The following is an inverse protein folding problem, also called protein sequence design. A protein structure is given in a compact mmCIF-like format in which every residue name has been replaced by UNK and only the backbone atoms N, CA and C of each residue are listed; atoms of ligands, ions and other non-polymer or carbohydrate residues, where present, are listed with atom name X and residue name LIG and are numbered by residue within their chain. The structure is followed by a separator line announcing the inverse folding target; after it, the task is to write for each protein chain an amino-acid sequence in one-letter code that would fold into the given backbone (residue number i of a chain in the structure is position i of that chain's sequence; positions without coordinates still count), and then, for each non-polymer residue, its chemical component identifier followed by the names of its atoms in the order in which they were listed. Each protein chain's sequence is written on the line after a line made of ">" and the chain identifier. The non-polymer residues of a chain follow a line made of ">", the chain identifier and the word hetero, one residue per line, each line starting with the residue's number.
data_IF_332366860767
#
_entry.id   IF_332366860767
#
_cell.length_a   1.000
_cell.length_b   1.000
_cell.length_c   1.000
_cell.angle_alpha   90.00
_cell.angle_beta   90.00
_cell.angle_gamma   90.00
#
_symmetry.space_group_name_H-M   'P 1'
#
loop_
_entity.id
_entity.type
_entity.pdbx_description
1 polymer ?
#
# COMPACT_ATOMS: atom_id res chain seq x y z
N UNK A 1 21.01 -27.77 -20.62
CA UNK A 1 19.90 -29.23 -19.15
C UNK A 1 20.26 -28.03 -17.96
N UNK A 2 19.29 -27.11 -17.45
CA UNK A 2 19.74 -26.85 -15.90
C UNK A 2 18.86 -27.71 -15.48
N UNK A 3 19.61 -28.46 -14.24
CA UNK A 3 18.84 -28.88 -13.54
C UNK A 3 17.87 -28.22 -12.25
N UNK A 4 16.25 -28.31 -12.53
CA UNK A 4 15.66 -27.35 -11.58
C UNK A 4 16.28 -28.01 -10.36
N UNK A 5 16.88 -26.81 -9.35
CA UNK A 5 17.30 -26.75 -8.03
C UNK A 5 16.25 -26.12 -7.53
N UNK A 6 15.26 -26.73 -6.71
CA UNK A 6 13.93 -25.60 -5.59
C UNK A 6 14.80 -24.94 -4.84
N UNK A 7 15.29 -23.88 -5.28
CA UNK A 7 15.67 -22.23 -5.25
C UNK A 7 14.92 -21.97 -3.48
N UNK A 8 13.28 -22.86 -3.44
CA UNK A 8 12.33 -22.70 -2.44
C UNK A 8 12.77 -22.74 -1.13
N UNK A 9 13.77 -24.13 -1.12
CA UNK A 9 14.06 -24.86 -0.14
C UNK A 9 15.19 -23.86 0.70
N UNK A 10 16.23 -23.47 0.18
CA UNK A 10 17.04 -22.57 0.47
C UNK A 10 17.08 -20.77 0.62
N UNK A 11 15.69 -20.62 0.31
CA UNK A 11 15.24 -19.20 0.79
C UNK A 11 14.58 -19.66 2.27
N UNK A 12 14.29 -20.79 2.72
CA UNK A 12 13.45 -21.25 4.06
C UNK A 12 14.66 -21.27 5.28
N UNK A 13 15.86 -21.42 4.54
CA UNK A 13 17.27 -21.24 5.71
C UNK A 13 17.52 -20.12 6.52
N UNK A 14 17.08 -19.15 5.12
CA UNK A 14 16.88 -17.53 6.11
C UNK A 14 16.10 -17.19 6.97
N UNK A 15 17.02 -17.07 8.13
CA UNK A 15 15.77 -16.59 9.06
C UNK A 15 16.25 -14.93 10.15
N UNK A 16 15.24 -14.43 9.84
CA UNK A 16 15.41 -13.02 10.23
C UNK A 16 16.23 -13.13 11.49
N UNK A 17 16.86 -11.95 11.71
CA UNK A 17 17.62 -11.93 13.08
C UNK A 17 18.08 -10.28 13.61
N UNK A 18 18.05 -10.24 14.59
CA UNK A 18 18.28 -8.31 15.48
C UNK A 18 19.37 -8.76 14.63
N UNK A 19 20.07 -7.10 14.02
CA UNK A 19 20.72 -6.76 13.37
C UNK A 19 22.22 -6.67 14.60
N UNK A 20 23.30 -7.17 14.66
CA UNK A 20 24.45 -7.39 15.61
C UNK A 20 25.41 -6.03 15.21
N UNK A 21 25.51 -5.59 14.38
CA UNK A 21 25.99 -4.39 13.76
C UNK A 21 24.85 -2.60 13.50
N UNK A 22 25.46 -2.26 15.04
CA UNK A 22 24.73 -0.58 14.51
C UNK A 22 24.79 0.07 13.57
N UNK A 23 23.36 0.36 13.08
CA UNK A 23 23.52 1.50 12.03
C UNK A 23 22.17 0.97 10.69
N UNK A 24 22.16 -1.22 11.03
CA UNK A 24 21.36 -1.67 10.05
C UNK A 24 20.35 -1.87 10.16
N UNK A 25 19.12 -1.56 9.55
CA UNK A 25 17.83 -1.88 9.88
C UNK A 25 17.18 -3.56 10.11
N UNK A 26 17.74 -4.32 9.16
CA UNK A 26 17.13 -5.57 8.97
C UNK A 26 18.58 -6.24 9.01
N UNK A 27 18.56 -8.29 9.35
CA UNK A 27 19.90 -8.96 9.18
C UNK A 27 18.99 -10.74 9.35
N UNK A 28 19.88 -10.63 7.99
CA UNK A 28 19.21 -11.97 8.03
C UNK A 28 19.97 -13.60 8.37
N UNK A 29 20.13 -14.75 8.57
CA UNK A 29 21.56 -15.51 9.13
C UNK A 29 20.82 -16.64 8.55
N UNK A 30 21.69 -17.41 7.40
CA UNK A 30 21.41 -18.67 6.96
C UNK A 30 22.69 -19.61 7.85
N UNK A 31 22.42 -21.01 8.07
CA UNK A 31 23.14 -22.30 8.02
C UNK A 31 23.31 -22.83 7.15
N UNK A 32 24.70 -23.53 6.65
CA UNK A 32 24.87 -24.16 5.80
C UNK A 32 24.91 -25.88 5.95
N UNK A 33 24.40 -27.07 5.44
CA UNK A 33 25.32 -28.00 6.05
C UNK A 33 26.10 -28.50 6.46
N UNK A 34 27.03 -27.79 5.79
CA UNK A 34 28.66 -27.74 5.97
C UNK A 34 29.47 -27.02 7.49
N UNK A 35 28.29 -26.20 8.06
CA UNK A 35 27.97 -26.14 9.06
C UNK A 35 28.71 -24.39 9.07
N UNK A 36 28.41 -23.95 8.09
CA UNK A 36 29.32 -22.33 7.69
C UNK A 36 28.05 -21.28 8.04
N UNK A 37 28.02 -20.14 8.63
CA UNK A 37 27.02 -19.23 9.25
C UNK A 37 27.27 -18.18 7.92
N UNK A 38 26.20 -17.71 7.40
CA UNK A 38 26.35 -16.15 6.37
C UNK A 38 24.68 -15.69 7.07
N UNK A 39 25.79 -14.49 7.11
CA UNK A 39 25.11 -13.51 7.96
C UNK A 39 24.76 -11.83 6.79
N UNK A 40 23.62 -11.56 6.50
CA UNK A 40 23.60 -10.37 5.82
C UNK A 40 22.37 -9.24 6.00
N UNK A 41 23.55 -8.29 7.26
CA UNK A 41 22.91 -7.23 7.49
C UNK A 41 22.35 -6.14 6.61
N UNK A 42 21.41 -5.58 6.30
CA UNK A 42 20.77 -4.76 5.48
C UNK A 42 20.83 -3.62 6.05
N UNK A 43 21.08 -1.70 5.46
CA UNK A 43 21.19 -1.00 6.09
C UNK A 43 19.94 -0.23 4.87
N UNK A 44 18.81 -0.24 5.22
CA UNK A 44 17.79 0.51 4.13
C UNK A 44 17.92 1.91 3.32
N UNK A 45 18.44 2.70 4.22
CA UNK A 45 18.95 3.94 3.83
C UNK A 45 19.75 4.24 3.05
N UNK A 46 20.93 3.87 3.27
CA UNK A 46 21.97 4.00 2.51
C UNK A 46 22.38 2.61 1.27
N UNK A 47 21.12 2.30 1.25
CA UNK A 47 21.60 0.60 0.14
C UNK A 47 22.85 -0.28 0.55
N UNK A 48 23.13 -0.37 1.50
CA UNK A 48 24.32 -0.99 2.39
C UNK A 48 24.06 -2.08 2.88
N UNK A 49 25.01 -3.18 2.02
CA UNK A 49 24.72 -4.72 2.80
C UNK A 49 25.87 -5.15 3.25
N UNK A 50 26.35 -5.76 4.39
CA UNK A 50 26.92 -6.15 4.76
C UNK A 50 26.97 -7.96 5.20
N UNK A 51 27.90 -8.85 4.30
CA UNK A 51 28.02 -9.38 4.58
C UNK A 51 29.16 -10.28 5.15
N UNK A 52 28.43 -11.14 6.30
CA UNK A 52 29.63 -12.18 7.13
C UNK A 52 29.31 -13.07 6.69
N UNK A 53 31.12 -14.08 6.09
CA UNK A 53 30.62 -14.99 6.18
C UNK A 53 31.55 -16.47 7.66
N UNK A 54 31.13 -16.88 7.68
CA UNK A 54 31.78 -17.40 9.28
C UNK A 54 31.88 -19.11 8.41
N UNK A 55 33.37 -19.73 7.95
CA UNK A 55 33.91 -20.41 7.34
C UNK A 55 34.25 -21.55 8.28
N UNK A 56 33.38 -22.56 8.50
CA UNK A 56 33.81 -23.78 9.72
C UNK A 56 34.60 -24.89 9.50
N UNK A 57 34.72 -25.05 7.96
CA UNK A 57 36.25 -25.50 6.90
C UNK A 57 37.63 -24.56 7.14
N UNK A 58 37.20 -23.61 7.70
CA UNK A 58 38.52 -22.83 7.82
C UNK A 58 38.47 -22.49 9.13
N UNK A 59 38.55 -23.28 10.13
CA UNK A 59 38.32 -23.35 11.68
C UNK A 59 37.60 -22.24 12.29
N UNK A 60 36.19 -21.38 11.51
CA UNK A 60 35.84 -20.67 11.92
C UNK A 60 36.19 -19.26 11.72
N UNK A 61 36.99 -18.78 10.47
CA UNK A 61 37.37 -17.73 9.96
C UNK A 61 36.38 -16.78 9.52
N UNK A 62 36.44 -15.46 10.13
CA UNK A 62 35.55 -14.54 9.64
C UNK A 62 35.81 -13.93 8.64
N UNK A 63 34.77 -13.94 7.22
CA UNK A 63 34.87 -12.95 6.23
C UNK A 63 33.79 -12.11 6.35
N UNK A 64 34.29 -10.62 6.10
CA UNK A 64 33.16 -9.68 5.77
C UNK A 64 33.55 -8.84 4.65
N UNK A 65 32.32 -8.83 3.88
CA UNK A 65 32.44 -7.73 2.71
C UNK A 65 31.00 -6.60 2.71
N UNK A 66 31.39 -5.49 2.86
CA UNK A 66 30.31 -4.18 2.70
C UNK A 66 30.68 -3.84 1.31
N UNK A 67 29.34 -3.85 0.95
CA UNK A 67 28.99 -3.56 -0.60
C UNK A 67 27.52 -2.26 -0.25
N UNK A 68 27.61 -1.58 -1.60
CA UNK A 68 26.83 -0.18 -1.74
C UNK A 68 26.99 0.01 -3.02
N UNK A 69 25.22 -0.68 -3.48
CA UNK A 69 24.38 -0.16 -4.81
C UNK A 69 25.13 -1.44 -5.60
N UNK A 70 26.32 -2.35 -5.31
CA UNK A 70 26.86 -2.64 -6.15
C UNK A 70 28.40 -2.72 -6.66
N UNK A 71 28.82 -1.90 -5.66
CA UNK A 71 29.93 -1.65 -5.69
C UNK A 71 30.56 -2.08 -4.11
N UNK A 72 32.06 -3.05 -4.30
CA UNK A 72 32.45 -3.74 -3.15
C UNK A 72 33.17 -2.10 -2.34
N UNK A 73 32.87 -1.91 -1.23
CA UNK A 73 33.44 -0.93 -0.35
C UNK A 73 34.47 -1.40 0.05
N UNK A 74 34.36 -2.50 1.04
CA UNK A 74 35.73 -3.07 1.74
C UNK A 74 35.42 -4.94 1.56
N UNK A 75 36.21 -5.55 2.16
CA UNK A 75 36.81 -6.69 2.10
C UNK A 75 37.64 -6.92 2.99
N UNK A 76 37.17 -7.48 4.22
CA UNK A 76 38.51 -7.75 5.00
C UNK A 76 38.16 -9.43 5.41
N UNK A 77 39.04 -9.90 5.94
CA UNK A 77 39.55 -10.99 6.63
C UNK A 77 38.79 -10.47 8.62
N UNK A 78 38.50 -10.49 8.99
CA UNK A 78 38.45 -10.36 10.71
C UNK A 78 39.21 -11.07 11.23
N UNK A 79 39.68 -11.91 11.27
CA UNK A 79 40.80 -13.14 11.69
C UNK A 79 41.94 -12.46 11.56
N UNK A 80 42.20 -11.84 9.92
CA UNK A 80 43.45 -11.50 10.36
C UNK A 80 44.18 -9.97 9.88
N UNK A 81 42.62 -9.20 9.92
CA UNK A 81 42.37 -7.74 9.88
C UNK A 81 42.92 -7.28 8.63
N UNK A 82 43.22 -8.08 7.58
CA UNK A 82 43.76 -7.90 6.48
C UNK A 82 43.11 -7.67 5.42
N UNK A 83 42.39 -6.51 4.67
CA UNK A 83 42.26 -6.56 3.44
C UNK A 83 42.00 -7.85 2.12
N UNK A 84 41.14 -8.79 2.26
CA UNK A 84 41.69 -9.99 1.57
C UNK A 84 40.08 -10.11 0.06
N UNK A 85 40.23 -10.41 -1.15
CA UNK A 85 39.39 -10.51 -2.12
C UNK A 85 38.57 -11.30 -1.78
N UNK A 86 37.23 -11.21 -1.42
CA UNK A 86 36.24 -12.77 -0.86
C UNK A 86 35.49 -13.36 -1.97
N UNK A 87 36.07 -13.17 -3.56
CA UNK A 87 35.39 -13.26 -4.80
C UNK A 87 35.08 -15.18 -4.17
N UNK A 88 36.16 -15.84 -3.84
CA UNK A 88 36.35 -17.10 -3.84
C UNK A 88 35.27 -17.61 -2.90
N UNK A 89 34.83 -16.71 -1.78
CA UNK A 89 34.50 -17.75 -0.68
C UNK A 89 32.89 -17.35 -0.66
N UNK A 90 32.63 -16.30 -1.19
CA UNK A 90 31.34 -15.67 -1.31
C UNK A 90 30.79 -16.75 -2.82
N UNK A 91 31.69 -16.78 -3.74
CA UNK A 91 30.92 -17.35 -4.99
C UNK A 91 30.44 -18.69 -5.17
N UNK A 92 30.55 -20.02 -4.07
CA UNK A 92 30.14 -20.76 -3.78
C UNK A 92 28.65 -20.73 -3.43
N UNK A 93 28.30 -19.51 -1.91
CA UNK A 93 27.30 -19.28 -1.51
C UNK A 93 26.24 -18.50 -2.59
N UNK A 94 26.74 -18.15 -3.88
CA UNK A 94 25.76 -17.36 -4.53
C UNK A 94 24.14 -17.32 -4.33
N UNK A 95 23.71 -18.90 -5.04
CA UNK A 95 22.95 -18.98 -4.83
C UNK A 95 21.94 -19.30 -3.94
N UNK A 96 22.67 -19.20 -2.30
CA UNK A 96 21.98 -18.92 -1.37
C UNK A 96 21.46 -17.61 -1.39
N UNK A 97 22.60 -16.91 -0.99
CA UNK A 97 22.40 -15.29 -0.96
C UNK A 97 21.88 -14.95 -2.15
N UNK A 98 21.49 -15.50 -3.62
CA UNK A 98 20.62 -15.23 -4.28
C UNK A 98 18.75 -15.73 -3.88
N UNK A 99 19.00 -16.10 -3.11
CA UNK A 99 17.67 -17.04 -2.11
C UNK A 99 17.32 -16.02 -1.47
N UNK A 100 18.22 -14.91 -0.54
CA UNK A 100 17.86 -14.07 0.20
C UNK A 100 16.01 -13.71 -0.07
N UNK A 101 15.40 -13.31 1.26
CA UNK A 101 13.98 -12.79 1.54
C UNK A 101 13.68 -11.47 1.07
N UNK A 102 14.46 -10.69 1.09
CA UNK A 102 14.15 -9.04 0.98
C UNK A 102 14.98 -8.83 -0.64
N UNK A 103 13.87 -7.99 -1.22
CA UNK A 103 14.09 -8.05 -2.78
C UNK A 103 15.09 -6.35 -2.85
N UNK A 104 15.57 -5.85 -2.04
CA UNK A 104 15.71 -4.56 -1.51
C UNK A 104 17.59 -4.68 -1.69
N UNK A 105 17.05 -5.97 -0.32
CA UNK A 105 18.90 -6.29 -0.16
C UNK A 105 20.09 -6.89 -1.02
N UNK A 106 18.84 -7.74 -2.49
CA UNK A 106 19.23 -8.23 -3.23
C UNK A 106 19.60 -7.18 -4.21
N UNK A 107 19.00 -6.31 -4.74
CA UNK A 107 19.13 -4.83 -5.53
C UNK A 107 20.83 -4.25 -4.99
N UNK A 108 20.77 -4.29 -3.62
CA UNK A 108 21.62 -3.68 -3.13
C UNK A 108 22.81 -4.04 -3.63
N UNK A 109 23.28 -5.97 -3.51
CA UNK A 109 24.11 -6.55 -3.96
C UNK A 109 24.82 -5.86 -5.29
N UNK A 110 23.64 -5.56 -6.46
CA UNK A 110 23.88 -5.33 -7.91
C UNK A 110 24.61 -6.45 -8.83
N UNK A 111 24.50 -7.85 -8.70
CA UNK A 111 25.02 -9.03 -9.23
C UNK A 111 26.44 -9.02 -8.11
N UNK A 112 27.18 -8.77 -7.46
CA UNK A 112 28.19 -8.92 -6.87
C UNK A 112 28.58 -10.31 -6.14
N UNK A 113 29.86 -11.16 -6.57
CA UNK A 113 30.08 -12.32 -6.58
C UNK A 113 29.33 -13.52 -7.03
N UNK A 114 28.78 -12.58 -8.01
CA UNK A 114 27.76 -13.83 -9.62
C UNK A 114 26.59 -13.79 -8.45
N UNK A 115 26.03 -12.99 -7.93
CA UNK A 115 24.78 -12.95 -7.27
C UNK A 115 23.48 -12.71 -7.83
N UNK A 116 22.64 -13.61 -8.02
CA UNK A 116 21.34 -13.10 -8.91
C UNK A 116 20.73 -11.47 -8.37
N UNK A 117 20.61 -10.58 -9.40
CA UNK A 117 19.66 -9.15 -8.80
C UNK A 117 18.07 -9.50 -8.46
N UNK A 118 17.81 -10.50 -8.96
CA UNK A 118 16.24 -10.93 -8.46
C UNK A 118 16.42 -12.11 -8.25
N UNK A 119 15.46 -12.10 -6.86
CA UNK A 119 14.94 -13.26 -5.51
C UNK A 119 14.93 -14.49 -6.29
N UNK A 120 15.97 -15.17 -6.22
CA UNK A 120 15.65 -16.99 -6.68
C UNK A 120 14.55 -17.74 -5.45
N UNK A 121 13.87 -18.34 -6.22
CA UNK A 121 12.90 -19.16 -5.38
C UNK A 121 11.91 -17.91 -4.52
N UNK A 122 11.59 -17.01 -4.91
CA UNK A 122 10.08 -15.93 -4.93
C UNK A 122 9.27 -16.74 -4.77
N UNK A 123 8.08 -16.34 -4.50
CA UNK A 123 6.60 -16.55 -4.79
C UNK A 123 6.72 -16.53 -6.16
N UNK A 124 6.50 -17.93 -6.86
CA UNK A 124 6.70 -17.75 -8.35
C UNK A 124 5.83 -16.00 -8.64
N UNK A 125 6.28 -15.74 -9.14
CA UNK A 125 5.37 -14.08 -9.64
C UNK A 125 4.18 -14.73 -10.81
N UNK A 126 3.05 -15.22 -10.35
CA UNK A 126 1.61 -15.57 -11.09
C UNK A 126 1.85 -14.21 -12.30
N UNK A 127 3.14 -14.63 -13.24
CA UNK A 127 3.22 -13.82 -14.22
C UNK A 127 1.32 -14.18 -15.06
N UNK A 128 0.43 -13.10 -14.76
CA UNK A 128 -0.90 -13.15 -15.39
C UNK A 128 -0.93 -13.69 -16.16
N UNK A 129 -1.53 -15.53 -16.18
CA UNK A 129 -1.66 -15.96 -17.66
C UNK A 129 -2.31 -15.52 -18.62
N UNK A 130 -1.83 -15.09 -19.96
CA UNK A 130 -3.00 -14.10 -21.01
C UNK A 130 -4.20 -14.14 -20.76
N UNK A 131 -4.58 -16.19 -20.36
CA UNK A 131 -5.71 -16.15 -20.09
C UNK A 131 -6.46 -16.03 -19.21
N UNK A 132 -5.62 -15.49 -18.11
CA UNK A 132 -6.38 -15.15 -16.74
C UNK A 132 -7.39 -13.26 -16.65
N UNK A 133 -6.73 -13.10 -17.87
CA UNK A 133 -6.84 -11.39 -18.00
C UNK A 133 -7.29 -11.44 -19.18
N UNK A 134 -8.08 -12.69 -19.86
CA UNK A 134 -8.99 -12.48 -20.93
C UNK A 134 -10.08 -12.36 -21.04
N UNK A 135 -10.57 -10.79 -21.19
CA UNK A 135 -12.12 -10.61 -20.63
C UNK A 135 -13.04 -10.65 -21.78
N UNK A 136 -12.48 -11.26 -22.82
CA UNK A 136 -12.81 -11.71 -24.02
C UNK A 136 -14.63 -12.47 -24.19
N UNK A 137 -14.32 -13.49 -23.30
CA UNK A 137 -15.46 -14.42 -22.76
C UNK A 137 -16.17 -14.32 -21.61
N UNK A 138 -15.37 -13.41 -20.52
CA UNK A 138 -16.03 -13.52 -19.52
C UNK A 138 -17.81 -12.96 -19.35
N UNK A 139 -17.88 -12.39 -20.44
CA UNK A 139 -19.71 -12.12 -20.59
C UNK A 139 -20.32 -13.31 -21.10
N UNK A 140 -19.75 -14.51 -21.90
CA UNK A 140 -20.36 -15.43 -21.94
C UNK A 140 -20.54 -16.56 -20.98
N UNK A 141 -19.62 -16.68 -20.19
CA UNK A 141 -19.47 -17.48 -18.80
C UNK A 141 -20.55 -16.95 -17.49
N UNK A 142 -20.65 -15.75 -17.44
CA UNK A 142 -21.72 -14.69 -16.40
C UNK A 142 -20.80 -14.37 -15.25
N UNK A 143 -19.05 -14.58 -15.87
CA UNK A 143 -18.27 -13.91 -14.63
C UNK A 143 -18.32 -12.94 -14.27
N UNK A 144 -18.98 -11.90 -13.22
CA UNK A 144 -18.93 -11.06 -13.30
C UNK A 144 -17.46 -10.79 -12.08
N UNK A 145 -16.86 -10.42 -12.28
CA UNK A 145 -15.51 -9.87 -11.46
C UNK A 145 -15.63 -8.46 -11.24
N UNK A 146 -16.60 -7.92 -10.60
CA UNK A 146 -16.82 -6.69 -9.73
C UNK A 146 -15.46 -5.83 -9.58
N UNK A 147 -15.91 -4.96 -9.62
CA UNK A 147 -14.06 -4.35 -9.08
C UNK A 147 -14.17 -3.95 -7.64
N UNK A 148 -13.25 -4.37 -7.46
CA UNK A 148 -12.56 -4.52 -5.42
C UNK A 148 -13.57 -2.96 -5.20
N UNK A 149 -13.92 -3.70 -4.20
CA UNK A 149 -14.41 -2.28 -3.23
C UNK A 149 -13.60 -0.79 -3.06
N UNK A 150 -12.08 -1.23 -3.05
CA UNK A 150 -11.36 -0.32 -3.13
C UNK A 150 -10.65 0.30 -3.93
N UNK A 151 -10.62 -0.53 -5.45
CA UNK A 151 -10.64 0.38 -6.63
C UNK A 151 -12.02 1.36 -7.16
N UNK A 152 -13.06 0.71 -6.84
CA UNK A 152 -14.31 2.03 -6.88
C UNK A 152 -13.27 3.31 -5.53
N UNK A 153 -13.31 3.17 -4.39
CA UNK A 153 -13.40 4.02 -3.75
C UNK A 153 -12.02 5.14 -4.13
N UNK A 154 -10.77 4.87 -4.85
CA UNK A 154 -9.46 5.61 -5.75
C UNK A 154 -10.30 6.12 -6.92
N UNK A 155 -10.94 5.55 -7.89
CA UNK A 155 -11.34 5.72 -8.95
C UNK A 155 -12.01 7.43 -9.30
N UNK A 156 -11.28 7.88 -9.18
CA UNK A 156 -11.28 9.40 -9.98
C UNK A 156 -11.91 9.17 -11.25
N UNK A 157 -13.24 8.88 -11.00
CA UNK A 157 -14.10 8.60 -12.47
C UNK A 157 -14.25 10.36 -13.15
N UNK A 158 -14.12 10.39 -14.64
CA UNK A 158 -13.76 11.63 -14.76
C UNK A 158 -15.31 12.46 -14.82
N UNK A 159 -15.25 13.61 -14.40
CA UNK A 159 -16.29 14.11 -13.68
C UNK A 159 -17.43 14.96 -14.93
N UNK A 160 -18.29 14.70 -15.10
CA UNK A 160 -18.95 15.32 -16.37
C UNK A 160 -19.45 16.71 -15.94
N UNK A 161 -19.85 17.28 -16.98
CA UNK A 161 -19.75 18.78 -16.72
C UNK A 161 -20.60 19.16 -15.59
N UNK A 162 -20.96 19.70 -14.94
CA UNK A 162 -21.58 20.05 -14.01
C UNK A 162 -23.27 20.52 -14.77
N UNK A 163 -22.83 21.18 -15.47
CA UNK A 163 -24.75 21.53 -16.18
C UNK A 163 -25.06 20.83 -16.77
N UNK A 164 -24.82 19.30 -17.06
CA UNK A 164 -25.52 18.22 -17.69
C UNK A 164 -25.84 17.41 -16.14
N UNK A 165 -25.07 17.36 -15.18
CA UNK A 165 -25.57 17.19 -13.74
C UNK A 165 -26.37 17.64 -13.01
N UNK A 166 -26.71 19.04 -13.11
CA UNK A 166 -27.94 19.99 -12.55
C UNK A 166 -28.90 19.39 -13.38
N UNK A 167 -29.15 19.81 -14.76
CA UNK A 167 -30.51 19.39 -15.84
C UNK A 167 -30.69 18.62 -15.33
N UNK A 168 -30.42 16.69 -15.34
CA UNK A 168 -30.56 15.21 -15.45
C UNK A 168 -30.93 15.63 -13.95
N UNK A 169 -30.38 16.32 -12.76
CA UNK A 169 -30.95 16.06 -11.52
C UNK A 169 -32.10 17.30 -11.07
N UNK A 170 -32.09 18.04 -11.29
CA UNK A 170 -33.25 19.28 -11.04
C UNK A 170 -34.85 18.70 -10.54
N UNK A 171 -35.20 18.11 -11.24
CA UNK A 171 -36.53 17.53 -10.38
C UNK A 171 -36.31 17.04 -9.41
N UNK A 172 -35.64 16.01 -9.08
CA UNK A 172 -35.59 15.26 -7.78
C UNK A 172 -34.94 16.17 -6.80
N UNK A 173 -33.69 16.93 -6.95
CA UNK A 173 -33.93 18.16 -6.17
C UNK A 173 -34.45 19.22 -5.89
N UNK A 174 -35.47 19.27 -6.68
CA UNK A 174 -36.26 20.70 -6.55
C UNK A 174 -37.49 19.62 -5.52
N UNK A 175 -37.85 18.36 -5.42
CA UNK A 175 -38.96 17.62 -5.06
C UNK A 175 -37.94 17.90 -3.72
N UNK A 176 -36.80 17.14 -3.55
CA UNK A 176 -35.96 17.37 -2.05
C UNK A 176 -35.91 18.69 -1.25
N UNK A 177 -36.10 19.91 -2.40
CA UNK A 177 -36.45 20.85 -1.52
C UNK A 177 -37.69 21.59 -1.15
N UNK A 178 -38.75 21.20 -1.63
CA UNK A 178 -40.22 21.57 -1.47
C UNK A 178 -40.19 20.92 0.18
N UNK A 179 -39.89 19.40 -0.32
CA UNK A 179 -40.42 18.66 0.62
C UNK A 179 -38.98 19.04 2.06
N UNK A 180 -38.39 19.17 2.12
CA UNK A 180 -37.65 20.02 3.40
C UNK A 180 -38.04 21.30 3.38
N UNK A 181 -38.30 22.53 2.55
CA UNK A 181 -38.53 23.46 3.00
C UNK A 181 -40.19 23.51 3.79
N UNK A 182 -40.94 22.47 2.80
CA UNK A 182 -42.68 21.95 3.56
C UNK A 182 -42.58 21.78 4.81
N UNK A 183 -41.82 20.75 5.08
CA UNK A 183 -41.43 19.88 6.78
C UNK A 183 -40.97 20.88 7.42
N UNK A 184 -40.12 21.59 7.28
CA UNK A 184 -39.44 22.83 8.12
C UNK A 184 -40.20 23.96 8.90
N UNK A 185 -41.28 24.12 7.64
CA UNK A 185 -42.62 24.92 7.81
C UNK A 185 -43.51 24.90 8.43
N UNK A 186 -43.50 23.49 8.32
CA UNK A 186 -44.77 23.14 8.83
C UNK A 186 -43.97 22.90 10.81
N UNK A 187 -42.98 22.57 10.86
CA UNK A 187 -42.73 22.58 12.31
C UNK A 187 -42.42 23.98 12.75
N UNK A 188 -42.34 25.09 11.90
CA UNK A 188 -42.61 26.64 12.35
C UNK A 188 -44.01 27.02 12.66
N UNK A 189 -45.23 26.37 11.54
CA UNK A 189 -46.35 26.88 11.96
C UNK A 189 -46.96 26.34 13.08
N UNK A 190 -46.51 24.83 13.27
CA UNK A 190 -47.12 24.33 14.90
C UNK A 190 -46.17 25.17 15.98
N UNK A 191 -44.91 25.45 16.17
CA UNK A 191 -44.47 25.99 17.02
C UNK A 191 -43.81 28.07 17.27
N UNK A 192 -44.29 28.17 15.88
CA UNK A 192 -44.42 29.74 15.35
C UNK A 192 -42.98 30.43 16.18
N UNK A 193 -41.74 29.47 15.99
CA UNK A 193 -40.44 29.38 16.75
C UNK A 193 -39.44 29.72 15.64
N UNK A 194 -38.80 30.96 15.22
CA UNK A 194 -37.90 30.92 14.19
C UNK A 194 -36.44 30.10 14.64
N UNK A 195 -36.66 30.01 16.05
CA UNK A 195 -35.29 28.76 16.02
C UNK A 195 -35.12 27.27 15.79
N UNK A 196 -36.36 27.16 16.30
CA UNK A 196 -37.09 25.58 15.72
C UNK A 196 -37.05 25.48 14.04
N UNK A 197 -37.07 26.61 13.73
CA UNK A 197 -37.31 26.50 12.25
C UNK A 197 -36.05 26.84 11.21
N UNK A 198 -35.06 27.41 11.99
CA UNK A 198 -33.60 27.25 11.46
C UNK A 198 -33.20 26.02 11.77
N UNK A 199 -33.17 25.20 12.87
CA UNK A 199 -33.23 24.21 13.31
C UNK A 199 -33.21 22.95 12.34
N UNK A 200 -34.24 22.93 12.08
CA UNK A 200 -35.40 21.77 11.38
C UNK A 200 -34.66 21.95 9.57
N UNK A 201 -34.26 22.93 9.53
CA UNK A 201 -34.03 23.75 8.15
C UNK A 201 -32.42 22.84 8.03
N UNK A 202 -31.66 22.79 8.85
CA UNK A 202 -30.12 22.08 9.37
C UNK A 202 -30.09 20.43 9.13
N UNK A 203 -30.85 20.61 10.19
CA UNK A 203 -31.58 18.59 10.08
C UNK A 203 -31.75 18.00 8.77
N UNK A 204 -32.59 18.84 7.81
CA UNK A 204 -33.64 18.81 6.79
C UNK A 204 -32.03 18.47 5.69
N UNK A 205 -31.84 19.57 5.62
CA UNK A 205 -30.31 19.26 5.04
C UNK A 205 -29.39 18.73 5.06
N UNK A 206 -28.78 18.35 5.87
CA UNK A 206 -27.80 17.21 6.75
C UNK A 206 -28.45 15.87 6.54
N UNK A 207 -30.16 15.44 6.37
CA UNK A 207 -30.69 14.34 6.06
C UNK A 207 -30.66 14.03 4.77
N UNK A 208 -31.47 14.63 3.78
CA UNK A 208 -31.63 14.62 2.48
C UNK A 208 -29.92 14.79 1.59
N UNK A 209 -29.27 15.20 2.27
CA UNK A 209 -27.21 14.82 2.24
C UNK A 209 -27.38 13.51 2.04
N UNK A 210 -27.41 12.92 3.04
CA UNK A 210 -27.28 11.56 3.42
C UNK A 210 -27.90 10.88 3.04
N UNK A 211 -28.94 10.97 2.32
CA UNK A 211 -30.01 9.99 1.80
C UNK A 211 -29.57 9.72 0.49
N UNK A 212 -29.43 11.21 -0.19
CA UNK A 212 -28.54 11.38 -1.67
C UNK A 212 -27.05 10.40 -1.65
N UNK A 213 -26.40 10.51 -0.18
CA UNK A 213 -25.14 9.54 -0.88
C UNK A 213 -25.43 7.74 -0.18
N UNK A 214 -26.61 7.55 0.86
CA UNK A 214 -26.82 6.28 1.46
C UNK A 214 -27.65 5.59 0.27
N UNK A 215 -28.73 6.09 -0.13
CA UNK A 215 -29.78 5.40 -0.71
C UNK A 215 -29.88 5.73 -1.78
N UNK A 216 -29.30 6.61 -2.21
CA UNK A 216 -29.48 7.06 -3.80
C UNK A 216 -28.06 6.72 -4.86
N UNK A 217 -26.87 6.33 -4.20
CA UNK A 217 -25.60 6.29 -3.94
C UNK A 217 -25.05 7.35 -5.25
N UNK A 218 -25.67 8.46 -5.09
CA UNK A 218 -25.40 9.78 -5.70
C UNK A 218 -24.39 10.81 -4.99
N UNK A 219 -23.51 11.76 -5.84
CA UNK A 219 -22.77 12.35 -5.07
C UNK A 219 -23.76 13.55 -4.54
N UNK A 220 -23.67 14.15 -2.94
CA UNK A 220 -24.35 14.49 -2.73
C UNK A 220 -24.67 16.09 -3.22
N UNK A 221 -25.36 16.83 -3.53
CA UNK A 221 -25.24 18.10 -4.30
C UNK A 221 -25.07 19.21 -3.28
N UNK A 222 -23.40 19.89 -2.85
CA UNK A 222 -22.77 20.48 -2.05
C UNK A 222 -23.76 21.53 -2.23
N UNK A 223 -24.32 22.09 -3.24
CA UNK A 223 -25.39 23.81 -3.01
C UNK A 223 -26.06 23.38 -2.54
N UNK A 224 -26.94 22.03 -2.20
CA UNK A 224 -28.11 21.82 -1.60
C UNK A 224 -28.28 22.04 -0.02
N UNK A 225 -26.85 21.05 0.12
CA UNK A 225 -26.49 21.29 1.34
C UNK A 225 -26.26 22.62 2.38
N UNK A 226 -25.80 23.14 1.17
CA UNK A 226 -25.26 24.78 1.55
C UNK A 226 -26.27 25.31 2.00
N UNK A 227 -26.92 25.37 0.78
CA UNK A 227 -28.37 26.11 0.92
C UNK A 227 -29.44 26.14 2.03
N UNK A 228 -29.48 24.57 2.56
CA UNK A 228 -30.00 24.20 3.75
C UNK A 228 -29.18 24.79 4.84
N UNK A 229 -28.40 24.59 5.02
CA UNK A 229 -27.31 25.12 6.10
C UNK A 229 -27.10 26.48 6.12
N UNK A 230 -26.96 27.42 5.25
CA UNK A 230 -26.91 28.42 5.19
C UNK A 230 -28.36 29.83 5.85
N UNK A 231 -29.01 29.08 4.88
CA UNK A 231 -30.80 29.46 5.49
C UNK A 231 -30.96 28.92 7.11
N UNK A 232 -31.08 27.78 7.75
CA UNK A 232 -30.91 26.95 8.61
C UNK A 232 -29.60 28.09 10.05
N UNK A 233 -28.49 28.58 9.18
CA UNK A 233 -28.04 28.91 10.19
C UNK A 233 -28.92 30.61 10.30
N UNK A 234 -29.16 31.71 9.46
CA UNK A 234 -29.68 32.73 9.03
C UNK A 234 -30.65 32.80 10.18
N UNK A 235 -31.84 31.73 9.37
CA UNK A 235 -33.04 32.28 10.76
C UNK A 235 -32.81 31.69 12.26
N UNK A 236 -31.85 30.35 12.61
CA UNK A 236 -31.81 29.91 13.96
C UNK A 236 -30.94 31.27 14.45
N UNK A 237 -30.07 31.99 13.83
CA UNK A 237 -29.83 33.13 14.79
C UNK A 237 -30.21 34.29 14.55
N UNK A 238 -31.56 34.29 13.61
CA UNK A 238 -32.85 35.51 13.62
C UNK A 238 -33.24 35.27 14.77
N UNK A 239 -33.90 34.34 14.89
CA UNK A 239 -34.67 33.50 15.96
C UNK A 239 -34.03 33.60 17.58
N UNK A 240 -32.85 33.81 17.65
CA UNK A 240 -32.00 33.31 18.74
C UNK A 240 -32.01 35.12 19.16
N UNK A 241 -31.78 35.73 18.48
CA UNK A 241 -31.37 37.23 18.96
C UNK A 241 -32.59 38.08 18.76
N UNK A 242 -33.69 37.80 17.74
CA UNK A 242 -35.01 38.88 17.87
C UNK A 242 -36.20 38.43 18.52
N UNK A 243 -36.53 36.87 19.17
CA UNK A 243 -37.76 36.41 19.26
C UNK A 243 -36.81 35.60 20.80
#
# INVERSE_FOLDING_TARGET
>A
MASFQDYSILRRWWKPEFPPAKGYTKSYQAKTPDGDILQADFHFHDRKIRLTLEAAGENGRIYVSTIRDGSIQKETDLTTGRSYPLYSRFAPFRDLISSLPDADALHSLGGVYGVSPEPLGGPERKEPRPWEVSTKYDHIFGIRRGPSYWQNLFRREPKEPLWNRIKTRFWGDFHDLILGAGSAFGIWYTYLDFYLLGFSLAVFGLLFGGLDWILRKRDPLFSKVMLFLGSGSYFYYYGYTRF
#
